data_IF_191034726701
#
_entry.id   IF_191034726701
#
_cell.length_a   1.000
_cell.length_b   1.000
_cell.length_c   1.000
_cell.angle_alpha   90.00
_cell.angle_beta   90.00
_cell.angle_gamma   90.00
#
_symmetry.space_group_name_H-M   'P 1'
#
loop_
_entity.id
_entity.type
_entity.pdbx_description
1 polymer ?
#
# COMPACT_ATOMS: atom_id res chain seq x y z
N UNK A 1 13.96 -6.76 -19.13
CA UNK A 1 12.72 -5.88 -18.26
C UNK A 1 12.54 -4.84 -18.99
N UNK A 2 11.30 -5.45 -19.78
CA UNK A 2 10.80 -4.59 -21.02
C UNK A 2 9.28 -4.97 -21.06
N UNK A 3 8.57 -6.46 -20.54
CA UNK A 3 7.58 -6.94 -20.54
C UNK A 3 6.00 -6.53 -20.47
N UNK A 4 6.33 -5.23 -19.33
CA UNK A 4 5.36 -4.45 -19.34
C UNK A 4 4.69 -3.83 -20.30
N UNK A 5 5.71 -3.53 -21.25
CA UNK A 5 5.37 -2.69 -23.07
C UNK A 5 5.26 -3.55 -23.91
N UNK A 6 5.60 -4.95 -23.94
CA UNK A 6 5.66 -5.54 -25.14
C UNK A 6 4.56 -6.59 -24.81
N UNK A 7 4.18 -7.11 -23.43
CA UNK A 7 3.44 -7.89 -23.40
C UNK A 7 1.99 -8.03 -24.53
N UNK A 8 1.39 -8.71 -24.82
CA UNK A 8 0.38 -8.88 -25.68
C UNK A 8 -0.92 -8.76 -24.36
N UNK A 9 -1.94 -8.08 -25.31
CA UNK A 9 -2.76 -7.29 -24.23
C UNK A 9 -3.90 -7.70 -25.26
N UNK A 10 -4.93 -8.43 -24.17
CA UNK A 10 -6.31 -8.50 -24.69
C UNK A 10 -7.71 -7.83 -24.72
N UNK A 11 -8.14 -7.37 -25.34
CA UNK A 11 -9.13 -5.94 -25.26
C UNK A 11 -10.30 -6.27 -24.54
N UNK A 12 -10.48 -5.38 -23.25
CA UNK A 12 -11.38 -5.77 -21.72
C UNK A 12 -10.73 -6.21 -21.00
N UNK A 13 -9.41 -7.17 -21.15
CA UNK A 13 -8.87 -7.86 -20.10
C UNK A 13 -7.90 -7.39 -19.09
N UNK A 14 -7.93 -7.78 -18.72
CA UNK A 14 -6.57 -7.38 -17.35
C UNK A 14 -5.26 -8.42 -16.88
N UNK A 15 -4.53 -7.97 -18.46
CA UNK A 15 -3.61 -9.50 -18.13
C UNK A 15 -2.27 -9.29 -17.31
N UNK A 16 -1.86 -7.97 -17.02
CA UNK A 16 -0.56 -7.67 -16.63
C UNK A 16 -0.78 -6.22 -15.59
N UNK A 17 -0.17 -5.68 -14.51
CA UNK A 17 0.05 -4.92 -13.76
C UNK A 17 -0.08 -3.30 -14.42
N UNK A 18 0.48 -3.42 -15.25
CA UNK A 18 0.89 -2.33 -16.52
C UNK A 18 -0.74 -2.11 -17.29
N UNK A 19 -1.91 -3.01 -17.03
CA UNK A 19 -2.42 -2.77 -17.81
C UNK A 19 -4.27 -1.69 -17.00
N UNK A 20 -3.62 -1.95 -15.21
CA UNK A 20 -4.45 -1.15 -14.94
C UNK A 20 -4.46 0.17 -14.64
N UNK A 21 -5.76 0.74 -14.15
CA UNK A 21 -6.03 2.34 -14.73
C UNK A 21 -4.53 3.27 -13.18
N UNK A 22 -4.79 2.91 -12.40
CA UNK A 22 -3.59 3.28 -11.60
C UNK A 22 -1.81 3.23 -12.95
N UNK A 23 -1.36 2.69 -13.12
CA UNK A 23 -0.54 2.53 -14.20
C UNK A 23 -1.02 3.46 -15.15
N UNK A 24 -1.98 3.18 -15.88
CA UNK A 24 -2.32 4.53 -17.18
C UNK A 24 -2.14 5.69 -16.61
N UNK A 25 -2.78 6.15 -15.34
CA UNK A 25 -2.60 7.43 -14.90
C UNK A 25 -1.26 7.70 -14.41
N UNK A 26 -0.08 6.64 -13.80
CA UNK A 26 1.02 7.47 -13.35
C UNK A 26 1.72 7.29 -15.15
N UNK A 27 1.53 6.53 -15.94
CA UNK A 27 2.58 6.91 -17.05
C UNK A 27 1.79 8.72 -17.82
N UNK A 28 0.87 9.00 -17.74
CA UNK A 28 -0.16 10.20 -18.07
C UNK A 28 0.76 11.35 -17.18
N UNK A 29 0.71 10.78 -15.99
CA UNK A 29 1.96 11.95 -14.66
C UNK A 29 2.97 12.18 -15.39
N UNK A 30 3.52 10.67 -15.53
CA UNK A 30 5.05 11.29 -16.17
C UNK A 30 5.39 10.22 -17.38
N UNK A 31 4.60 11.15 -18.00
CA UNK A 31 5.63 10.57 -19.90
C UNK A 31 7.12 11.18 -20.19
N UNK A 32 7.43 11.28 -19.56
CA UNK A 32 9.09 10.95 -19.74
C UNK A 32 9.85 9.68 -18.73
N UNK A 33 9.16 9.67 -18.17
CA UNK A 33 9.43 8.22 -17.34
C UNK A 33 8.85 6.70 -18.24
N UNK A 34 7.50 7.34 -18.18
CA UNK A 34 7.23 5.76 -19.63
C UNK A 34 7.52 5.68 -21.10
N UNK A 35 8.22 7.22 -21.73
CA UNK A 35 8.75 6.92 -22.75
C UNK A 35 10.20 6.09 -23.00
N UNK A 36 10.63 5.81 -21.97
CA UNK A 36 11.90 5.07 -21.50
C UNK A 36 11.22 3.76 -21.04
N UNK A 37 10.98 2.22 -21.43
CA UNK A 37 10.24 1.16 -21.00
C UNK A 37 11.15 0.89 -20.68
N UNK A 38 12.60 1.28 -20.50
CA UNK A 38 13.69 0.09 -19.69
C UNK A 38 13.74 0.59 -18.41
N UNK A 39 12.92 1.68 -17.81
CA UNK A 39 12.74 2.54 -16.64
C UNK A 39 11.93 1.18 -15.80
N UNK A 40 12.47 1.37 -14.50
CA UNK A 40 11.88 -0.15 -13.85
C UNK A 40 10.66 0.64 -12.58
N UNK A 41 9.46 -0.39 -12.97
CA UNK A 41 8.05 -0.50 -11.80
C UNK A 41 8.06 -1.45 -11.34
N UNK A 42 8.50 -0.49 -9.26
CA UNK A 42 8.34 -1.36 -8.41
C UNK A 42 7.69 -1.58 -7.63
N UNK A 43 7.46 -2.85 -6.63
CA UNK A 43 6.26 -2.78 -5.55
C UNK A 43 7.08 -3.33 -4.67
N UNK A 44 7.05 -2.82 -3.25
CA UNK A 44 7.35 -3.10 -2.60
C UNK A 44 6.16 -3.70 -1.03
N UNK A 45 7.48 -5.21 -0.72
CA UNK A 45 5.99 -5.31 0.35
C UNK A 45 6.42 -5.48 1.56
N UNK A 46 6.02 -5.40 2.90
CA UNK A 46 6.48 -5.91 4.41
C UNK A 46 5.37 -6.10 5.28
N UNK A 47 5.68 -7.47 5.86
CA UNK A 47 5.13 -8.01 6.69
C UNK A 47 5.54 -8.29 8.34
N UNK A 48 4.63 -8.95 9.14
CA UNK A 48 5.59 -9.65 10.68
C UNK A 48 5.61 -11.21 9.93
N UNK A 49 6.94 -11.15 10.10
CA UNK A 49 7.55 -13.02 10.37
C UNK A 49 8.09 -13.39 11.36
N UNK A 50 7.40 -14.59 11.63
CA UNK A 50 7.92 -14.95 13.28
C UNK A 50 8.75 -16.34 13.49
N UNK A 51 10.20 -16.03 13.27
CA UNK A 51 10.82 -17.62 12.93
C UNK A 51 10.23 -18.93 14.06
N UNK A 52 10.42 -18.14 15.49
CA UNK A 52 10.55 -19.27 16.51
C UNK A 52 9.36 -19.46 17.08
N UNK A 53 7.75 -19.04 16.52
CA UNK A 53 6.57 -19.51 17.31
C UNK A 53 6.32 -20.53 17.63
N UNK A 54 7.38 -21.57 17.70
CA UNK A 54 6.82 -22.74 18.54
C UNK A 54 7.04 -22.62 20.18
N UNK A 55 7.85 -21.97 20.54
CA UNK A 55 8.41 -22.25 21.82
C UNK A 55 8.55 -20.47 22.79
N UNK A 56 7.07 -20.05 22.80
CA UNK A 56 6.47 -19.00 24.03
C UNK A 56 7.21 -17.95 23.42
N UNK A 57 8.52 -17.67 22.98
CA UNK A 57 9.07 -16.37 22.35
C UNK A 57 8.33 -15.02 21.30
N UNK A 58 8.05 -14.54 21.38
CA UNK A 58 7.50 -13.19 20.54
C UNK A 58 8.70 -12.72 20.23
N UNK A 59 8.89 -13.25 18.86
CA UNK A 59 10.11 -12.92 18.16
C UNK A 59 9.14 -12.18 16.37
N UNK A 60 9.47 -11.11 16.11
CA UNK A 60 9.08 -10.34 15.22
C UNK A 60 10.03 -10.10 14.09
N UNK A 61 10.31 -10.44 13.21
CA UNK A 61 11.15 -10.04 12.12
C UNK A 61 10.36 -9.75 10.69
N UNK A 62 10.73 -8.41 10.53
CA UNK A 62 9.96 -7.87 9.23
C UNK A 62 11.06 -7.86 8.15
N UNK A 63 10.84 -8.81 6.83
CA UNK A 63 11.00 -8.60 5.77
C UNK A 63 10.54 -7.75 5.10
N UNK A 64 11.60 -6.71 4.07
CA UNK A 64 11.30 -5.80 3.29
C UNK A 64 11.48 -6.59 1.97
N UNK A 65 10.48 -6.44 1.19
CA UNK A 65 11.01 -7.00 -0.41
C UNK A 65 10.12 -6.57 -1.79
N UNK A 66 11.09 -6.67 -2.50
CA UNK A 66 10.95 -5.71 -3.72
C UNK A 66 10.98 -6.37 -4.71
N UNK A 67 9.75 -6.23 -5.73
CA UNK A 67 9.44 -6.68 -6.91
C UNK A 67 9.73 -5.84 -8.01
N UNK A 68 10.51 -6.44 -9.23
CA UNK A 68 10.07 -5.79 -10.43
C UNK A 68 8.87 -6.16 -10.84
N UNK A 69 7.96 -5.26 -11.44
CA UNK A 69 6.92 -5.32 -12.63
C UNK A 69 7.38 -5.12 -14.22
N UNK A 70 8.52 -5.19 -14.39
CA UNK A 70 9.14 -5.48 -15.75
C UNK A 70 9.45 -6.88 -16.33
N UNK A 71 9.34 -7.87 -15.63
CA UNK A 71 9.34 -9.37 -16.11
C UNK A 71 7.99 -9.89 -16.29
N UNK A 72 7.85 -10.69 -16.78
CA UNK A 72 6.55 -11.71 -16.91
C UNK A 72 5.87 -12.01 -15.68
N UNK A 73 4.53 -11.99 -15.61
CA UNK A 73 3.60 -12.36 -14.19
C UNK A 73 4.39 -13.28 -13.79
N UNK A 74 4.43 -14.61 -14.49
CA UNK A 74 5.18 -15.83 -13.82
C UNK A 74 6.55 -15.60 -13.06
N UNK A 75 7.06 -14.51 -13.78
CA UNK A 75 8.58 -14.77 -13.14
C UNK A 75 8.57 -13.53 -11.93
N UNK A 76 8.17 -12.46 -12.17
CA UNK A 76 7.70 -11.16 -11.07
C UNK A 76 7.94 -11.97 -9.71
N UNK A 77 7.03 -12.63 -9.63
CA UNK A 77 6.39 -13.40 -8.19
C UNK A 77 7.81 -14.86 -7.86
N UNK A 78 8.41 -14.94 -8.95
CA UNK A 78 9.46 -15.96 -8.42
C UNK A 78 10.29 -15.39 -7.74
N UNK A 79 11.12 -16.66 -6.47
CA UNK A 79 12.15 -16.00 -5.46
C UNK A 79 13.69 -15.65 -6.15
N UNK A 80 13.64 -16.22 -7.12
CA UNK A 80 15.00 -15.62 -7.95
C UNK A 80 14.58 -14.07 -8.51
N UNK A 81 13.76 -13.28 -8.91
CA UNK A 81 13.84 -12.46 -8.88
C UNK A 81 12.69 -11.55 -8.04
N UNK A 82 12.83 -11.73 -7.06
CA UNK A 82 12.55 -11.26 -5.68
C UNK A 82 13.76 -10.85 -4.75
N UNK A 83 13.84 -8.80 -4.65
CA UNK A 83 14.85 -8.29 -3.77
C UNK A 83 14.91 -8.37 -2.47
N UNK A 84 15.57 -9.37 -1.49
CA UNK A 84 15.52 -8.98 -0.26
C UNK A 84 16.24 -7.89 0.45
N UNK A 85 15.44 -6.63 0.10
CA UNK A 85 16.41 -5.65 -0.02
C UNK A 85 16.45 -5.78 1.65
N UNK A 86 15.97 -5.24 2.72
CA UNK A 86 16.40 -5.61 4.32
C UNK A 86 15.59 -6.57 5.31
N UNK A 87 16.25 -6.56 5.89
CA UNK A 87 15.11 -7.10 7.17
C UNK A 87 15.71 -6.72 8.65
N UNK A 88 14.36 -5.90 9.40
CA UNK A 88 14.15 -5.10 10.75
C UNK A 88 13.98 -6.53 11.74
N UNK A 89 14.97 -6.61 12.47
CA UNK A 89 14.63 -8.13 13.59
C UNK A 89 14.29 -7.35 14.80
N UNK A 90 13.55 -8.35 14.72
CA UNK A 90 12.89 -8.65 16.60
C UNK A 90 13.79 -8.49 17.93
N UNK A 91 13.29 -8.52 19.02
CA UNK A 91 12.05 -9.40 19.27
C UNK A 91 10.90 -8.52 18.95
N UNK A 92 10.17 -7.40 19.43
CA UNK A 92 8.82 -6.98 19.00
C UNK A 92 9.08 -6.39 17.29
N UNK A 93 7.97 -6.00 17.10
CA UNK A 93 7.59 -5.07 15.65
C UNK A 93 7.95 -3.91 15.91
N UNK A 94 8.18 -3.45 14.56
CA UNK A 94 8.91 -2.06 14.41
C UNK A 94 8.18 -0.75 15.24
N UNK A 95 6.72 -1.06 15.03
CA UNK A 95 5.75 -0.27 15.23
C UNK A 95 5.80 1.08 14.83
N UNK A 96 6.16 2.31 15.18
CA UNK A 96 6.69 3.76 14.74
C UNK A 96 7.85 3.74 14.12
N UNK A 97 8.81 2.71 14.46
CA UNK A 97 10.02 3.49 14.01
C UNK A 97 10.12 2.28 12.78
N UNK A 98 9.54 1.57 12.20
CA UNK A 98 9.29 1.15 10.65
C UNK A 98 10.03 2.34 9.82
N UNK A 99 9.75 3.29 9.61
CA UNK A 99 10.37 4.35 8.83
C UNK A 99 11.67 4.76 8.92
N UNK A 100 11.98 4.41 10.39
CA UNK A 100 13.77 4.99 10.51
C UNK A 100 14.36 3.83 9.83
N UNK A 101 13.92 2.52 9.65
CA UNK A 101 14.82 1.39 9.01
C UNK A 101 14.59 2.02 7.70
N UNK A 102 13.25 1.80 7.07
CA UNK A 102 13.16 2.16 5.35
C UNK A 102 13.66 3.49 4.99
N UNK A 103 14.25 4.17 6.20
CA UNK A 103 14.80 5.45 5.59
C UNK A 103 16.03 5.07 4.00
N UNK A 104 16.69 4.77 4.50
CA UNK A 104 18.45 4.07 3.51
C UNK A 104 17.61 3.99 2.58
N UNK A 105 16.48 3.01 2.31
CA UNK A 105 15.91 2.64 0.93
C UNK A 105 15.28 3.62 0.13
N UNK A 106 13.87 4.55 0.86
CA UNK A 106 13.64 5.72 0.25
C UNK A 106 14.48 6.87 -0.31
N UNK A 107 15.64 6.75 0.50
CA UNK A 107 16.64 7.65 -0.48
C UNK A 107 17.24 6.89 -1.60
N UNK A 108 17.51 5.63 -1.52
CA UNK A 108 18.10 5.86 -3.31
C UNK A 108 16.93 5.38 -3.79
N UNK A 109 15.52 4.88 -3.42
CA UNK A 109 14.67 5.24 -4.28
C UNK A 109 14.49 6.12 -4.73
N UNK A 110 14.44 7.92 -4.46
CA UNK A 110 14.73 8.99 -4.53
C UNK A 110 15.85 9.29 -5.41
N UNK A 111 16.71 8.70 -5.38
CA UNK A 111 18.33 8.84 -6.23
C UNK A 111 18.31 7.83 -7.70
N UNK A 112 17.55 6.77 -7.40
CA UNK A 112 17.15 6.19 -8.69
C UNK A 112 16.06 7.20 -9.63
N UNK A 113 14.96 7.34 -9.10
CA UNK A 113 13.84 8.33 -9.78
C UNK A 113 14.64 9.70 -10.37
N UNK A 114 15.26 10.80 -9.57
CA UNK A 114 15.47 11.55 -10.03
C UNK A 114 17.01 11.89 -10.93
N UNK A 115 18.02 10.82 -10.41
CA UNK A 115 19.02 10.79 -10.95
C UNK A 115 19.54 9.69 -12.19
N UNK A 116 18.30 8.52 -11.62
CA UNK A 116 18.81 7.20 -12.51
C UNK A 116 20.49 6.63 -12.51
N UNK A 117 20.25 5.62 -13.37
CA UNK A 117 21.54 4.80 -12.95
C UNK A 117 22.08 4.64 -14.95
N UNK A 118 23.14 4.90 -15.20
CA UNK A 118 23.79 4.75 -16.49
C UNK A 118 23.88 2.96 -16.55
N UNK A 119 22.62 2.30 -17.36
CA UNK A 119 23.29 1.31 -17.78
C UNK A 119 22.99 0.93 -19.24
N UNK A 120 23.72 -0.24 -19.88
CA UNK A 120 24.03 -0.40 -20.96
C UNK A 120 23.35 -2.14 -21.21
N UNK A 121 22.12 -1.71 -22.76
CA UNK A 121 21.53 -2.80 -23.38
C UNK A 121 22.33 -3.61 -24.03
N UNK A 122 22.66 -4.48 -23.89
CA UNK A 122 23.39 -5.42 -25.41
C UNK A 122 22.29 -5.89 -26.34
N UNK A 123 21.31 -6.28 -25.76
CA UNK A 123 20.19 -6.69 -26.98
C UNK A 123 20.23 -5.76 -27.61
N UNK A 124 20.10 -4.06 -27.25
CA UNK A 124 19.89 -2.91 -28.18
C UNK A 124 21.24 -2.31 -28.73
N UNK A 125 22.33 -2.70 -28.39
CA UNK A 125 23.74 -2.42 -28.31
C UNK A 125 23.92 -0.64 -28.05
N UNK A 126 22.86 -0.28 -27.07
CA UNK A 126 22.91 1.33 -26.37
C UNK A 126 23.45 1.49 -24.99
N UNK A 127 23.74 2.74 -24.47
CA UNK A 127 23.40 3.19 -23.21
C UNK A 127 22.28 3.91 -23.12
N UNK A 128 21.64 3.90 -21.93
CA UNK A 128 20.43 4.94 -21.41
C UNK A 128 20.76 5.00 -20.15
N UNK A 129 19.67 5.78 -19.69
CA UNK A 129 19.66 5.78 -18.26
C UNK A 129 18.16 5.55 -17.78
N UNK A 130 18.32 4.44 -16.46
CA UNK A 130 17.67 3.62 -16.13
C UNK A 130 16.92 5.00 -14.88
N UNK A 131 15.62 4.77 -14.74
CA UNK A 131 14.97 5.76 -13.70
C UNK A 131 14.39 4.23 -12.97
N UNK A 132 14.05 4.32 -12.01
CA UNK A 132 12.92 3.54 -10.87
C UNK A 132 11.90 4.47 -10.08
N UNK A 133 10.75 3.39 -10.14
CA UNK A 133 9.37 4.25 -9.65
C UNK A 133 8.79 3.07 -8.41
N UNK A 134 8.68 3.39 -7.83
CA UNK A 134 7.74 2.78 -6.39
C UNK A 134 6.60 2.75 -6.73
N UNK A 135 5.33 1.63 -7.40
CA UNK A 135 4.61 2.24 -8.31
C UNK A 135 3.03 2.14 -7.01
N UNK A 136 3.45 0.94 -5.85
CA UNK A 136 2.50 0.70 -4.70
C UNK A 136 3.30 -0.18 -3.68
N UNK A 137 2.75 -0.38 -2.85
CA UNK A 137 2.99 -1.39 -0.97
C UNK A 137 1.68 -2.42 -0.88
N UNK A 138 2.34 -3.67 -1.42
CA UNK A 138 1.44 -4.93 -0.65
C UNK A 138 1.78 -4.99 1.05
N UNK A 139 0.93 -5.05 1.60
CA UNK A 139 0.84 -5.06 3.05
C UNK A 139 -0.49 -5.74 3.54
N UNK A 140 -0.38 -5.99 4.73
CA UNK A 140 -1.68 -6.67 5.52
C UNK A 140 -1.86 -5.40 6.07
N UNK A 141 -3.02 -5.45 6.70
CA UNK A 141 -3.46 -4.24 7.12
C UNK A 141 -2.80 -3.55 8.55
N UNK A 142 -2.49 -4.58 9.48
CA UNK A 142 -1.26 -4.26 10.37
C UNK A 142 -0.06 -3.12 10.06
N UNK A 143 0.26 -3.94 8.78
CA UNK A 143 2.14 -3.33 8.45
C UNK A 143 1.69 -2.30 7.63
N UNK A 144 0.13 -2.29 6.77
CA UNK A 144 0.15 -0.64 6.86
C UNK A 144 0.15 0.31 7.62
N UNK A 145 -0.82 0.34 9.00
CA UNK A 145 -1.29 0.83 10.04
C UNK A 145 0.21 1.43 10.51
N UNK A 146 1.29 0.81 10.39
CA UNK A 146 2.75 0.84 10.99
C UNK A 146 3.17 1.67 9.86
N UNK A 147 3.63 1.11 8.37
CA UNK A 147 4.37 1.35 7.50
C UNK A 147 3.91 3.22 7.48
N UNK A 148 2.37 3.38 7.13
CA UNK A 148 1.24 4.57 6.65
C UNK A 148 1.02 5.24 7.81
N UNK A 149 1.32 5.44 9.20
CA UNK A 149 0.31 5.85 10.14
C UNK A 149 -0.76 6.03 10.02
N UNK A 150 -1.86 4.83 9.61
CA UNK A 150 -3.42 5.03 10.30
C UNK A 150 -3.40 3.72 11.46
N UNK A 151 -4.05 3.98 12.15
CA UNK A 151 -4.61 3.10 13.36
C UNK A 151 -5.40 2.29 12.68
N UNK A 152 -4.97 1.14 12.77
CA UNK A 152 -6.30 -0.17 12.01
C UNK A 152 -6.49 -0.98 13.27
N UNK A 153 -6.52 -0.42 14.27
CA UNK A 153 -7.25 -0.86 15.64
C UNK A 153 -9.10 0.09 16.03
N UNK A 154 -9.76 -0.83 16.49
CA UNK A 154 -11.25 -0.26 16.61
C UNK A 154 -12.45 -0.53 15.47
N UNK A 155 -12.82 0.20 15.76
CA UNK A 155 -14.41 0.26 14.26
C UNK A 155 -13.88 0.95 13.06
N UNK A 156 -12.92 1.93 13.68
CA UNK A 156 -12.31 3.18 12.41
C UNK A 156 -11.13 2.33 11.83
N UNK A 157 -10.94 1.03 12.16
CA UNK A 157 -9.44 0.81 11.46
C UNK A 157 -9.43 0.67 9.88
N UNK A 158 -10.56 0.91 9.33
CA UNK A 158 -10.48 0.67 7.84
C UNK A 158 -9.88 2.66 6.92
N UNK A 159 -9.33 2.42 5.97
CA UNK A 159 -8.67 3.91 5.98
C UNK A 159 -9.24 4.19 4.79
N UNK A 160 -9.96 3.18 4.27
CA UNK A 160 -11.03 3.62 2.89
C UNK A 160 -12.37 4.31 3.66
N UNK A 161 -12.95 3.50 4.56
CA UNK A 161 -13.88 4.15 5.21
C UNK A 161 -13.50 5.28 6.34
N UNK A 162 -12.55 5.41 6.77
CA UNK A 162 -12.28 6.11 8.03
C UNK A 162 -13.55 6.38 9.05
N UNK A 163 -13.97 7.23 9.57
CA UNK A 163 -15.33 8.06 10.29
C UNK A 163 -16.71 7.28 9.67
N UNK A 164 -17.14 7.16 8.24
CA UNK A 164 -18.31 6.85 7.60
C UNK A 164 -18.36 5.22 8.17
N UNK A 165 -17.39 4.85 8.95
CA UNK A 165 -17.44 3.11 9.04
C UNK A 165 -18.68 2.38 9.08
N UNK A 166 -19.46 1.64 8.73
CA UNK A 166 -20.48 0.26 9.12
C UNK A 166 -20.14 -0.25 9.97
N UNK A 167 -19.05 -0.65 10.36
CA UNK A 167 -18.19 -1.55 11.36
C UNK A 167 -18.66 -1.14 12.97
N UNK A 168 -18.91 -2.21 13.78
CA UNK A 168 -20.15 -2.62 14.77
C UNK A 168 -19.00 -2.94 15.92
N UNK A 169 -18.97 -3.08 16.91
CA UNK A 169 -18.70 -3.84 18.22
C UNK A 169 -19.80 -4.91 18.64
N UNK A 170 -19.13 -6.14 18.45
CA UNK A 170 -20.27 -7.19 19.19
C UNK A 170 -20.44 -6.83 20.88
N UNK A 171 -21.65 -7.12 20.83
CA UNK A 171 -21.67 -7.20 22.22
C UNK A 171 -21.68 -7.83 22.97
N UNK A 172 -21.14 -9.39 23.22
CA UNK A 172 -20.37 -9.81 24.00
C UNK A 172 -19.06 -10.13 24.14
N UNK A 173 -18.49 -9.85 22.88
CA UNK A 173 -17.08 -9.96 22.47
C UNK A 173 -16.10 -8.88 22.78
N UNK A 174 -17.05 -7.56 22.67
CA UNK A 174 -16.63 -6.55 22.70
C UNK A 174 -15.32 -6.12 21.43
N UNK A 175 -15.34 -6.56 20.35
CA UNK A 175 -14.87 -6.99 19.53
C UNK A 175 -15.23 -5.68 18.27
N UNK A 176 -14.46 -5.08 17.19
CA UNK A 176 -14.58 -4.35 16.22
C UNK A 176 -14.81 -5.55 15.34
N UNK A 177 -15.97 -5.58 14.52
CA UNK A 177 -16.29 -6.39 13.63
C UNK A 177 -17.04 -5.47 12.14
N UNK A 178 -16.46 -5.99 10.82
CA UNK A 178 -16.51 -5.22 9.99
C UNK A 178 -17.77 -6.49 8.76
N UNK A 179 -18.38 -7.27 9.56
CA UNK A 179 -19.47 -8.15 8.56
C UNK A 179 -20.27 -7.28 7.67
N UNK A 180 -20.81 -7.73 6.78
CA UNK A 180 -20.87 -6.73 5.86
C UNK A 180 -20.80 -5.24 5.57
N UNK A 181 -20.45 -4.72 5.96
CA UNK A 181 -19.54 -3.29 6.13
C UNK A 181 -19.26 -3.26 4.48
N UNK A 182 -18.93 -4.21 3.34
CA UNK A 182 -18.67 -4.21 2.10
C UNK A 182 -20.03 -3.81 1.13
N UNK A 183 -21.16 -4.29 1.92
CA UNK A 183 -22.39 -4.23 0.57
C UNK A 183 -22.79 -2.48 0.45
N UNK A 184 -21.90 -1.45 1.02
CA UNK A 184 -22.25 -0.13 1.04
C UNK A 184 -21.36 0.27 -0.27
N UNK A 185 -20.51 -0.77 -0.64
CA UNK A 185 -19.71 -0.21 -1.87
C UNK A 185 -20.81 -0.65 -3.21
N UNK A 186 -21.93 -1.55 -3.10
CA UNK A 186 -22.36 -1.73 -3.87
C UNK A 186 -23.32 -0.67 -4.55
N UNK A 187 -23.85 -0.73 -6.01
CA UNK A 187 -24.50 0.35 -6.53
C UNK A 187 -26.16 0.84 -5.46
N UNK A 188 -26.47 1.75 -5.84
CA UNK A 188 -27.98 2.12 -5.06
C UNK A 188 -29.27 1.33 -5.18
N UNK A 189 -28.81 0.52 -6.35
CA UNK A 189 -30.12 -0.40 -6.53
C UNK A 189 -30.01 -1.64 -6.83
N UNK A 190 -28.68 -2.06 -6.34
CA UNK A 190 -28.24 -3.44 -5.78
C UNK A 190 -29.17 -4.32 -5.41
N UNK A 191 -29.92 -5.24 -5.61
CA UNK A 191 -30.25 -6.46 -4.51
C UNK A 191 -30.02 -6.48 -2.95
N UNK A 192 -28.87 -6.93 -2.94
CA UNK A 192 -28.30 -7.07 -1.88
C UNK A 192 -28.50 -6.09 -1.07
N UNK A 193 -28.37 -4.52 -1.25
CA UNK A 193 -28.56 -3.77 -0.10
C UNK A 193 -29.84 -3.69 0.56
N UNK A 194 -30.59 -4.25 0.07
CA UNK A 194 -32.19 -4.46 0.56
C UNK A 194 -32.64 -5.71 1.13
N UNK A 195 -31.08 -6.94 0.91
CA UNK A 195 -31.64 -7.91 1.31
C UNK A 195 -31.51 -8.43 2.98
N UNK A 196 -32.32 -8.59 3.88
CA UNK A 196 -32.65 -8.68 5.46
C UNK A 196 -32.70 -10.11 6.02
N UNK A 197 -32.16 -10.97 5.19
CA UNK A 197 -31.81 -12.22 5.38
C UNK A 197 -30.69 -13.22 5.40
N UNK A 198 -29.54 -12.65 4.02
CA UNK A 198 -29.12 -13.38 3.86
C UNK A 198 -27.74 -12.65 4.53
N UNK A 199 -27.68 -11.25 4.62
CA UNK A 199 -26.66 -10.45 5.46
C UNK A 199 -27.40 -10.04 7.21
N UNK A 200 -26.26 -9.51 7.66
CA UNK A 200 -26.84 -8.88 9.08
C UNK A 200 -28.67 -9.00 9.10
N UNK A 201 -29.13 -9.57 10.12
CA UNK A 201 -30.55 -9.60 9.88
C UNK A 201 -31.23 -8.28 10.15
N UNK A 202 -32.07 -8.02 9.24
CA UNK A 202 -33.00 -6.77 9.50
C UNK A 202 -32.19 -5.74 9.17
N UNK A 203 -30.55 -5.55 8.80
CA UNK A 203 -30.04 -4.31 8.42
C UNK A 203 -30.07 -4.09 6.90
N UNK A 204 -30.75 -2.84 6.48
CA UNK A 204 -30.66 -2.62 5.11
C UNK A 204 -29.48 -1.03 4.70
N UNK A 205 -28.76 -1.36 3.50
CA UNK A 205 -27.90 -0.65 3.30
C UNK A 205 -28.25 0.66 2.21
N UNK A 206 -28.81 1.88 2.89
CA UNK A 206 -29.57 3.13 2.00
C UNK A 206 -28.31 4.35 1.59
N UNK A 207 -27.42 4.05 2.63
CA UNK A 207 -26.47 5.56 2.28
C UNK A 207 -25.39 5.10 1.27
N UNK A 208 -25.00 5.90 0.06
CA UNK A 208 -24.08 5.68 -0.64
C UNK A 208 -22.68 5.55 0.10
N UNK A 209 -21.54 5.02 -0.10
CA UNK A 209 -20.22 5.13 0.29
C UNK A 209 -19.63 6.24 0.06
N UNK A 210 -18.72 6.80 1.18
CA UNK A 210 -18.30 7.73 0.84
C UNK A 210 -17.02 7.73 -0.37
N UNK A 211 -16.89 8.63 -1.45
CA UNK A 211 -15.96 8.90 -2.30
C UNK A 211 -14.90 8.31 -1.45
N UNK A 212 -13.85 7.84 -2.25
CA UNK A 212 -12.67 7.48 -1.51
C UNK A 212 -11.36 8.39 -1.72
N UNK A 213 -10.63 9.25 -0.71
CA UNK A 213 -9.87 10.20 -1.01
C UNK A 213 -8.71 9.89 -2.25
N UNK A 214 -8.87 10.51 -2.57
CA UNK A 214 -7.35 10.87 -3.56
C UNK A 214 -5.93 11.66 -2.55
N UNK A 215 -5.19 11.29 -3.19
CA UNK A 215 -4.02 11.36 -2.75
C UNK A 215 -3.11 12.58 -1.76
N UNK A 216 -3.06 13.67 -2.70
CA UNK A 216 -3.35 15.24 -2.41
C UNK A 216 -4.04 15.23 -1.58
N UNK A 217 -5.22 15.00 -1.03
CA UNK A 217 -6.41 15.16 0.11
C UNK A 217 -5.99 14.14 1.75
N UNK A 218 -5.54 13.22 1.23
CA UNK A 218 -4.92 12.84 2.45
C UNK A 218 -3.43 13.50 2.34
N UNK A 219 -2.80 14.00 1.56
CA UNK A 219 -1.34 14.80 1.84
C UNK A 219 -1.82 15.72 3.21
N UNK A 220 -2.68 16.44 2.59
CA UNK A 220 -3.12 17.95 3.30
C UNK A 220 -3.55 17.25 4.65
N UNK A 221 -3.80 16.20 4.99
CA UNK A 221 -4.53 15.68 5.99
C UNK A 221 -3.01 15.73 7.21
N UNK A 222 -2.09 14.95 6.38
CA UNK A 222 -1.25 14.47 6.92
C UNK A 222 -0.29 15.74 7.11
N UNK A 223 -0.37 16.35 6.44
CA UNK A 223 0.58 17.27 6.00
C UNK A 223 1.66 18.22 7.62
N UNK A 224 0.71 18.46 8.21
CA UNK A 224 1.00 18.86 10.08
C UNK A 224 1.20 18.01 10.88
N UNK A 225 1.09 16.65 10.41
CA UNK A 225 1.46 15.59 11.12
C UNK A 225 2.67 15.56 11.44
N UNK A 226 3.50 15.74 12.33
CA UNK A 226 5.25 15.49 13.10
C UNK A 226 5.62 13.90 12.08
N UNK A 227 6.77 14.06 10.98
CA UNK A 227 7.13 12.70 10.73
C UNK A 227 7.97 12.34 11.68
N UNK A 228 7.65 10.93 11.46
CA UNK A 228 8.18 9.91 12.87
C UNK A 228 9.58 9.74 13.20
N UNK A 229 10.05 10.72 12.82
CA UNK A 229 11.72 10.84 13.44
C UNK A 229 12.01 11.62 14.89
N UNK A 230 10.84 12.07 15.62
CA UNK A 230 10.71 12.34 17.35
C UNK A 230 9.60 11.24 17.88
N UNK A 231 9.64 11.17 18.80
CA UNK A 231 8.84 10.27 19.54
C UNK A 231 7.69 11.38 20.34
N UNK A 232 6.67 11.33 19.32
CA UNK A 232 5.88 12.49 19.66
C UNK A 232 4.68 11.54 20.17
N UNK A 233 4.69 11.88 21.51
CA UNK A 233 3.70 10.93 22.72
C UNK A 233 2.32 11.44 22.55
N UNK A 234 2.06 12.65 21.52
CA UNK A 234 0.71 13.32 21.44
C UNK A 234 -0.12 12.91 20.40
N UNK A 235 -0.86 12.14 19.91
CA UNK A 235 -1.78 11.69 19.19
C UNK A 235 -2.13 13.44 18.43
N UNK A 236 -2.60 13.48 16.87
CA UNK A 236 -3.05 14.39 16.34
C UNK A 236 -4.00 15.20 16.65
N UNK A 237 -4.49 16.01 16.70
CA UNK A 237 -6.34 16.99 16.74
C UNK A 237 -7.04 16.33 16.16
N UNK A 238 -8.09 15.21 16.48
CA UNK A 238 -9.08 14.86 15.90
C UNK A 238 -8.94 13.18 15.54
N UNK A 239 -7.64 12.91 16.60
CA UNK A 239 -7.71 11.06 16.23
C UNK A 239 -8.70 10.88 17.34
N UNK A 240 -9.56 9.49 17.08
CA UNK A 240 -10.33 8.62 17.31
C UNK A 240 -11.70 9.13 17.63
N UNK A 241 -11.68 10.58 16.44
CA UNK A 241 -13.18 10.91 15.95
C UNK A 241 -13.27 11.40 14.94
N UNK A 242 -12.30 11.86 13.96
CA UNK A 242 -12.31 12.47 12.85
C UNK A 242 -11.60 11.40 12.00
N UNK A 243 -10.57 11.10 12.53
CA UNK A 243 -9.72 10.07 11.83
C UNK A 243 -8.93 9.35 12.45
N UNK A 244 -7.73 8.12 12.06
CA UNK A 244 -7.02 7.40 12.90
C UNK A 244 -5.48 7.71 12.25
N UNK A 245 -5.15 8.67 11.80
CA UNK A 245 -3.53 8.88 11.27
C UNK A 245 -3.03 9.66 12.54
N UNK A 246 -1.62 8.83 13.13
CA UNK A 246 -0.67 8.77 13.80
C UNK A 246 0.62 9.73 13.34
N UNK A 247 0.85 9.25 12.37
CA UNK A 247 2.16 9.95 11.68
C UNK A 247 2.05 10.52 10.21
N UNK A 248 2.80 11.40 9.67
CA UNK A 248 3.25 11.61 8.22
C UNK A 248 4.22 10.12 7.90
N UNK A 249 3.92 9.66 6.85
CA UNK A 249 4.69 8.32 6.17
C UNK A 249 5.96 8.89 5.58
N UNK A 250 7.08 8.31 5.70
CA UNK A 250 8.54 8.75 4.86
C UNK A 250 8.18 8.54 3.36
N UNK A 251 7.05 7.69 2.58
CA UNK A 251 6.79 7.39 1.52
C UNK A 251 5.93 8.22 0.59
N UNK A 252 5.15 9.26 1.68
CA UNK A 252 4.83 10.75 0.90
C UNK A 252 5.71 11.51 0.22
N UNK A 253 7.01 11.57 0.68
CA UNK A 253 8.46 12.02 -0.16
C UNK A 253 9.04 11.18 -1.43
N UNK A 254 8.17 10.29 -1.59
CA UNK A 254 8.41 9.88 -3.01
C UNK A 254 7.36 10.28 -3.80
N UNK A 255 7.58 10.63 -5.43
CA UNK A 255 7.03 11.30 -6.35
C UNK A 255 6.02 10.36 -6.46
N UNK A 256 4.80 10.76 -7.06
CA UNK A 256 3.22 10.20 -6.93
C UNK A 256 2.66 11.22 -7.75
#
# INVERSE_FOLDING_TARGET
MMWHATHQKEEGSMCYPSDVEAWKYFDWMYPSFAEESRNVSLGLCTDNFAPHDQYDRTYSCWPVIITSYNLPSGMCMCYEYIFFTMVIPGPSNPKHLINVYLKPLMEELLQLWHMGVRMYNHAMNNAFIMCAALMWTVNGLPAYGMAFGWSTGGIMGCPVCMDDTRAFCLQHGRKACYFDCHIQFLPEHYPYRRNKKAFTINRVENKVARPRLLGDQILNWVADISPTLEISLSLPSGYGSEHKWTKKSIFWDLPH
#
